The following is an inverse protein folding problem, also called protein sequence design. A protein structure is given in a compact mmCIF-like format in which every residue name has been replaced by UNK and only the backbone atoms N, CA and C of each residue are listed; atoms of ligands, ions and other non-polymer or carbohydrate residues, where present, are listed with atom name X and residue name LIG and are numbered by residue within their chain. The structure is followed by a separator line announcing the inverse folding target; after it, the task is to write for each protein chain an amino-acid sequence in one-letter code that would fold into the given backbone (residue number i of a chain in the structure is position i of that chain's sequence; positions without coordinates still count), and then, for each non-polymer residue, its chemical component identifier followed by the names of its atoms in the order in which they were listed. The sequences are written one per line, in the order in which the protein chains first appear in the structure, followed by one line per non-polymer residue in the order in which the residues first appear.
data_IF_259319786129
#
_entry.id   IF_259319786129
#
_cell.length_a   1.000
_cell.length_b   1.000
_cell.length_c   1.000
_cell.angle_alpha   90.00
_cell.angle_beta   90.00
_cell.angle_gamma   90.00
#
_symmetry.space_group_name_H-M   'P 1'
#
loop_
_entity.id
_entity.type
_entity.pdbx_description
1 polymer ?
#
# COMPACT_ATOMS: atom_id res chain seq x y z
N UNK A 1 -4.42 39.69 30.99
CA UNK A 1 -5.47 38.92 30.56
C UNK A 1 -6.56 39.56 30.75
N UNK A 2 -7.43 40.06 30.10
CA UNK A 2 -8.45 40.94 29.58
C UNK A 2 -9.68 40.11 29.66
N UNK A 3 -9.78 39.11 30.27
CA UNK A 3 -11.10 38.01 30.38
C UNK A 3 -12.41 38.41 31.12
N UNK A 4 -13.19 38.53 30.14
CA UNK A 4 -14.73 39.38 30.10
C UNK A 4 -15.90 38.66 31.21
N UNK A 5 -15.94 37.40 30.70
CA UNK A 5 -16.83 36.11 31.29
C UNK A 5 -16.28 35.06 31.45
N UNK A 6 -15.40 34.57 30.87
CA UNK A 6 -14.89 33.46 30.72
C UNK A 6 -14.15 32.88 32.63
N UNK A 7 -14.28 31.34 32.84
CA UNK A 7 -14.05 31.09 34.05
C UNK A 7 -13.21 30.09 34.00
N UNK A 8 -12.39 29.59 35.40
CA UNK A 8 -11.12 28.42 35.49
C UNK A 8 -10.06 28.77 34.62
N UNK A 9 -9.91 29.53 33.73
CA UNK A 9 -8.22 30.13 33.52
C UNK A 9 -7.13 30.12 33.82
N UNK A 10 -5.92 29.19 33.20
CA UNK A 10 -4.78 29.33 34.16
C UNK A 10 -3.77 29.92 33.02
N UNK A 11 -3.07 31.55 33.32
CA UNK A 11 -2.20 32.18 32.23
C UNK A 11 -1.05 32.02 33.21
N UNK A 12 0.25 32.17 32.36
CA UNK A 12 1.77 31.82 33.36
C UNK A 12 2.33 32.29 31.59
N UNK A 13 2.54 33.48 32.02
CA UNK A 13 3.97 34.00 30.51
C UNK A 13 3.52 35.47 30.38
N UNK A 14 4.43 36.34 29.82
CA UNK A 14 4.08 37.80 28.90
C UNK A 14 3.01 37.18 27.81
N UNK A 15 2.15 37.94 27.83
CA UNK A 15 0.93 38.28 27.12
C UNK A 15 -0.32 36.82 27.38
N UNK A 16 0.19 35.82 27.91
CA UNK A 16 -0.64 34.43 28.02
C UNK A 16 -1.99 35.15 28.22
N UNK A 17 -3.03 34.42 27.32
CA UNK A 17 -4.41 34.90 27.46
C UNK A 17 -4.71 36.06 27.24
N UNK A 18 -3.80 37.13 26.59
CA UNK A 18 -4.43 38.58 26.42
C UNK A 18 -5.91 38.92 26.28
N UNK A 19 -5.99 38.23 24.98
CA UNK A 19 -7.66 38.88 24.85
C UNK A 19 -8.55 38.13 24.96
N UNK A 20 -8.52 36.99 25.87
CA UNK A 20 -9.20 35.95 26.20
C UNK A 20 -11.08 36.93 26.23
N UNK A 21 -12.27 36.22 26.15
CA UNK A 21 -13.06 37.20 26.25
C UNK A 21 -14.15 36.43 26.79
N UNK A 22 -14.53 35.62 26.74
CA UNK A 22 -15.81 34.25 27.17
C UNK A 22 -15.28 32.99 27.28
N UNK A 23 -13.67 32.84 26.71
CA UNK A 23 -13.27 31.05 26.62
C UNK A 23 -13.31 31.03 28.26
N UNK A 24 -13.42 30.00 28.75
CA UNK A 24 -12.86 28.79 29.94
C UNK A 24 -12.23 27.80 29.98
N UNK A 25 -12.21 27.34 30.94
CA UNK A 25 -10.75 26.15 31.35
C UNK A 25 -9.67 26.10 30.15
N UNK A 26 -9.32 27.06 30.00
CA UNK A 26 -8.09 27.17 29.30
C UNK A 26 -6.89 27.37 29.70
N UNK A 27 -6.02 26.72 29.60
CA UNK A 27 -4.83 27.23 30.22
C UNK A 27 -3.43 27.10 29.36
N UNK A 28 -2.91 28.46 29.41
CA UNK A 28 -1.73 28.85 28.49
C UNK A 28 -0.60 29.32 29.36
N UNK A 29 0.74 28.79 29.16
CA UNK A 29 2.11 28.88 30.03
C UNK A 29 2.63 28.64 28.89
N UNK A 30 3.40 29.92 28.98
CA UNK A 30 4.55 30.46 27.51
C UNK A 30 4.04 31.73 27.53
N UNK A 31 5.10 32.85 27.17
CA UNK A 31 4.80 34.03 26.02
C UNK A 31 3.49 33.92 25.25
N UNK A 32 3.13 34.87 25.01
CA UNK A 32 1.70 35.10 24.14
C UNK A 32 0.98 33.38 23.79
N UNK A 33 1.33 32.66 24.61
CA UNK A 33 0.47 31.12 24.90
C UNK A 33 -1.11 31.53 24.97
N UNK A 34 -1.69 31.28 23.96
CA UNK A 34 -3.39 31.53 23.06
C UNK A 34 -3.76 33.39 23.52
N UNK A 35 -3.06 34.28 22.97
CA UNK A 35 -2.92 35.59 23.07
C UNK A 35 -3.94 35.91 22.50
N UNK A 36 -4.48 35.59 21.33
CA UNK A 36 -5.99 35.80 20.32
C UNK A 36 -7.18 35.02 21.04
N UNK A 37 -7.17 34.38 22.03
CA UNK A 37 -8.17 33.19 22.27
C UNK A 37 -9.74 34.10 22.61
N UNK A 38 -10.63 34.07 22.07
CA UNK A 38 -11.82 35.40 22.37
C UNK A 38 -12.96 34.22 23.05
N UNK A 39 -13.67 33.38 22.41
CA UNK A 39 -14.69 32.51 22.90
C UNK A 39 -14.53 30.86 23.05
N UNK A 40 -13.10 30.11 23.02
CA UNK A 40 -12.88 29.55 23.29
C UNK A 40 -12.39 28.58 24.01
N UNK A 41 -13.11 27.32 24.06
CA UNK A 41 -12.72 26.60 26.16
C UNK A 41 -12.32 25.44 25.13
N UNK A 42 -11.80 24.92 26.53
CA UNK A 42 -11.11 23.90 26.45
C UNK A 42 -9.52 23.51 26.40
N UNK A 43 -9.07 24.77 25.87
CA UNK A 43 -7.50 24.68 25.54
C UNK A 43 -6.64 24.70 26.46
N UNK A 44 -5.40 23.77 26.03
CA UNK A 44 -4.03 23.48 26.37
C UNK A 44 -2.91 24.25 25.67
N UNK A 45 -2.42 25.05 26.13
CA UNK A 45 -1.44 25.67 25.28
C UNK A 45 0.12 25.90 26.48
N UNK A 46 0.88 24.54 26.21
CA UNK A 46 2.33 25.22 27.06
C UNK A 46 3.55 25.42 25.79
N UNK A 47 4.06 26.40 25.53
CA UNK A 47 5.15 27.12 24.65
C UNK A 47 4.91 28.23 23.98
N UNK A 48 5.87 29.08 23.53
CA UNK A 48 6.65 30.43 22.73
C UNK A 48 5.29 30.15 22.07
N UNK A 49 3.89 30.72 22.34
CA UNK A 49 3.19 31.16 20.88
C UNK A 49 2.46 30.14 20.78
N UNK A 50 2.50 28.91 21.31
CA UNK A 50 1.51 27.99 20.92
C UNK A 50 -0.09 28.53 21.39
N UNK A 51 -1.23 28.16 19.90
CA UNK A 51 -2.36 28.54 20.18
C UNK A 51 -2.52 30.11 20.19
N UNK A 52 -1.43 30.96 19.51
CA UNK A 52 -1.22 32.11 19.30
C UNK A 52 -2.54 32.27 18.92
N UNK A 53 -2.76 32.35 17.63
CA UNK A 53 -4.38 33.26 16.88
C UNK A 53 -5.22 32.30 16.95
N UNK A 54 -5.78 31.22 17.83
CA UNK A 54 -7.36 30.74 18.17
C UNK A 54 -8.27 31.84 18.60
N UNK A 55 -9.28 31.74 18.15
CA UNK A 55 -10.62 32.61 18.15
C UNK A 55 -11.79 31.89 18.98
N UNK A 56 -12.02 30.91 18.42
CA UNK A 56 -13.21 30.53 18.92
C UNK A 56 -12.81 28.70 18.21
N UNK A 57 -11.49 28.04 18.18
CA UNK A 57 -11.38 26.55 18.25
C UNK A 57 -11.48 26.40 20.04
N UNK A 58 -12.19 25.20 20.26
CA UNK A 58 -12.24 24.37 21.24
C UNK A 58 -11.50 22.91 21.84
N UNK A 59 -11.20 22.36 23.12
CA UNK A 59 -10.52 21.46 23.13
C UNK A 59 -8.97 20.91 22.22
N UNK A 60 -8.50 22.46 21.71
CA UNK A 60 -7.05 21.79 21.45
C UNK A 60 -5.73 21.58 22.50
N UNK A 61 -5.13 20.86 22.19
CA UNK A 61 -4.06 21.09 22.71
C UNK A 61 -2.88 21.12 22.47
N UNK A 62 -1.86 21.88 22.69
CA UNK A 62 -0.53 22.48 21.83
C UNK A 62 0.46 22.20 22.94
N UNK A 63 1.14 21.68 22.76
CA UNK A 63 2.93 21.26 23.66
C UNK A 63 4.09 21.83 22.76
N UNK A 64 4.67 23.12 22.77
CA UNK A 64 6.05 22.75 21.90
C UNK A 64 6.20 24.60 21.56
N UNK A 65 7.31 25.32 20.81
CA UNK A 65 7.81 26.15 20.40
C UNK A 65 6.67 26.25 19.07
N UNK A 66 5.63 27.23 19.17
CA UNK A 66 4.75 27.30 17.73
C UNK A 66 3.91 26.25 17.32
N UNK A 67 3.40 25.31 18.49
CA UNK A 67 2.70 24.24 18.29
C UNK A 67 1.15 24.89 18.02
N UNK A 68 0.68 24.83 16.87
CA UNK A 68 -0.78 24.93 16.49
C UNK A 68 -1.30 26.96 16.44
N UNK A 69 -0.09 27.41 15.96
CA UNK A 69 0.21 28.76 16.42
C UNK A 69 -0.79 29.73 15.29
N UNK A 70 -1.13 28.89 13.78
CA UNK A 70 -2.12 29.81 13.41
C UNK A 70 -3.67 29.35 13.15
N UNK A 71 -3.97 27.99 13.99
CA UNK A 71 -5.66 27.71 14.89
C UNK A 71 -6.16 28.86 14.75
N UNK A 72 -7.38 29.52 13.82
CA UNK A 72 -8.36 30.49 14.25
C UNK A 72 -10.05 29.92 14.76
N UNK A 73 -10.24 28.27 14.08
CA UNK A 73 -11.72 28.01 14.33
C UNK A 73 -11.90 26.67 14.52
N UNK A 74 -10.44 26.18 14.22
CA UNK A 74 -10.44 24.32 14.46
C UNK A 74 -10.32 23.49 16.09
N UNK A 75 -11.41 22.99 15.95
CA UNK A 75 -11.75 21.65 17.05
C UNK A 75 -11.11 20.49 17.43
N UNK A 76 -10.47 20.36 18.63
CA UNK A 76 -10.38 18.72 19.00
C UNK A 76 -8.77 18.25 18.65
N UNK A 77 -8.04 19.06 18.19
CA UNK A 77 -6.65 18.95 18.00
C UNK A 77 -5.52 18.98 18.70
N UNK A 78 -4.31 17.92 18.96
CA UNK A 78 -3.86 17.77 19.27
C UNK A 78 -2.34 18.08 18.92
N UNK A 79 -1.68 18.63 19.23
CA UNK A 79 -0.31 18.79 18.30
C UNK A 79 0.93 19.01 19.88
N UNK A 80 1.85 17.98 19.95
CA UNK A 80 3.06 17.60 20.66
C UNK A 80 4.30 18.19 19.90
N UNK A 81 5.08 19.11 19.94
CA UNK A 81 6.24 18.89 19.38
C UNK A 81 6.93 20.81 18.91
N UNK A 82 7.82 21.16 18.35
CA UNK A 82 8.08 22.26 18.19
C UNK A 82 7.36 22.50 16.39
N UNK A 83 6.48 23.98 15.84
CA UNK A 83 5.87 23.58 15.20
C UNK A 83 5.12 22.57 14.20
N UNK A 84 4.55 21.70 15.46
CA UNK A 84 3.34 21.12 15.28
C UNK A 84 2.29 21.61 15.01
N UNK A 85 1.72 21.32 13.62
CA UNK A 85 0.52 21.55 12.99
C UNK A 85 0.37 23.25 13.30
N UNK A 86 1.77 23.57 12.47
CA UNK A 86 1.97 25.11 12.78
C UNK A 86 0.90 26.10 12.16
N UNK A 87 0.44 25.77 10.70
CA UNK A 87 -0.29 26.40 9.58
C UNK A 87 -2.02 26.20 9.73
N UNK A 88 -2.14 24.98 10.78
CA UNK A 88 -3.46 24.76 10.87
C UNK A 88 -4.71 25.85 11.20
N UNK A 89 -5.43 25.90 9.97
CA UNK A 89 -6.62 27.28 10.55
C UNK A 89 -8.04 26.86 10.35
N UNK A 90 -8.64 25.75 10.26
CA UNK A 90 -9.64 25.14 10.37
C UNK A 90 -9.67 23.64 11.01
N UNK A 91 -8.58 23.37 10.00
CA UNK A 91 -8.84 21.68 10.37
C UNK A 91 -8.82 21.05 11.71
N UNK A 92 -10.34 20.12 11.72
CA UNK A 92 -10.36 19.19 13.07
C UNK A 92 -10.05 17.89 13.73
N UNK A 93 -10.14 17.46 14.92
CA UNK A 93 -9.51 16.55 15.10
C UNK A 93 -8.08 15.89 14.69
N UNK A 94 -7.11 16.76 14.35
CA UNK A 94 -5.63 16.08 14.18
C UNK A 94 -5.00 15.52 15.24
N UNK A 95 -4.47 14.40 14.99
CA UNK A 95 -3.87 13.96 16.45
C UNK A 95 -1.91 14.16 15.64
N UNK A 96 -1.23 14.93 16.32
CA UNK A 96 -0.41 15.32 16.23
C UNK A 96 0.82 14.97 17.10
N UNK A 97 2.37 14.16 16.84
CA UNK A 97 3.42 14.47 17.74
C UNK A 97 4.30 14.05 16.76
N UNK A 98 5.63 15.28 17.15
CA UNK A 98 6.86 15.54 16.54
C UNK A 98 7.12 16.91 15.60
N UNK A 99 8.39 16.67 15.12
CA UNK A 99 8.79 18.00 15.01
C UNK A 99 8.59 18.10 13.51
N UNK A 100 7.89 19.89 13.63
CA UNK A 100 7.28 19.73 12.03
C UNK A 100 6.59 18.99 11.55
N UNK A 101 5.71 17.98 12.47
CA UNK A 101 4.69 17.01 11.93
C UNK A 101 3.52 17.86 11.57
N UNK A 102 3.06 17.82 10.17
CA UNK A 102 1.40 18.27 9.94
C UNK A 102 1.65 20.01 9.56
N UNK A 103 2.92 20.57 9.51
CA UNK A 103 3.25 21.90 9.50
C UNK A 103 2.26 22.55 8.76
N UNK A 104 2.11 22.14 7.51
CA UNK A 104 1.15 23.14 6.66
C UNK A 104 -0.50 22.72 6.24
N UNK A 105 -1.09 22.29 7.31
CA UNK A 105 -1.69 21.79 7.24
C UNK A 105 -3.27 23.00 7.56
N UNK A 106 -3.91 23.34 5.96
CA UNK A 106 -4.67 24.40 6.31
C UNK A 106 -6.46 24.23 6.62
N UNK A 107 -6.65 23.11 6.35
CA UNK A 107 -8.47 22.42 6.43
C UNK A 107 -8.28 21.15 6.61
N UNK A 108 -7.07 20.61 6.47
CA UNK A 108 -7.22 18.91 6.69
C UNK A 108 -7.87 18.56 8.20
N UNK A 109 -8.96 16.99 8.18
CA UNK A 109 -9.15 16.86 9.61
C UNK A 109 -8.87 15.42 9.72
N UNK A 110 -9.20 14.69 10.65
CA UNK A 110 -9.18 13.27 11.37
C UNK A 110 -7.71 13.01 11.00
N UNK A 111 -6.42 13.94 10.54
CA UNK A 111 -5.15 13.23 10.45
C UNK A 111 -4.38 12.70 11.57
N UNK A 112 -3.48 11.97 11.88
CA UNK A 112 -2.77 11.54 12.65
C UNK A 112 -1.35 11.59 11.99
N UNK A 113 -0.39 12.35 12.69
CA UNK A 113 1.06 12.71 12.12
C UNK A 113 1.77 12.17 13.61
N UNK A 114 2.57 11.08 13.31
CA UNK A 114 3.42 10.86 14.36
C UNK A 114 4.81 10.62 14.03
N UNK A 115 5.81 11.46 13.99
CA UNK A 115 7.23 11.70 13.47
C UNK A 115 7.81 12.83 13.05
N UNK A 116 8.86 13.07 12.94
CA UNK A 116 9.85 14.06 12.46
C UNK A 116 9.23 14.09 10.64
N UNK A 117 8.77 15.76 10.86
CA UNK A 117 8.07 16.11 9.26
C UNK A 117 7.22 15.13 9.08
N UNK A 118 6.13 13.68 9.32
CA UNK A 118 5.28 13.31 8.96
C UNK A 118 4.36 13.87 8.90
N UNK A 119 3.43 13.89 7.77
CA UNK A 119 2.17 14.80 6.91
C UNK A 119 2.92 16.29 6.76
N UNK A 120 4.05 16.92 6.43
CA UNK A 120 5.20 18.06 6.62
C UNK A 120 3.94 18.99 5.56
N UNK A 121 3.54 18.47 4.89
CA UNK A 121 3.03 19.23 3.33
C UNK A 121 1.99 19.36 3.08
N UNK A 122 0.72 18.78 4.21
CA UNK A 122 -0.62 18.61 3.84
C UNK A 122 -1.18 19.83 3.94
N UNK A 123 -2.22 20.26 3.16
CA UNK A 123 -2.90 21.55 3.04
C UNK A 123 -4.17 21.04 3.45
N UNK A 124 -4.77 20.69 2.58
CA UNK A 124 -6.47 20.09 2.26
C UNK A 124 -6.96 18.69 2.53
N UNK A 125 -5.74 17.29 2.44
CA UNK A 125 -5.97 15.90 2.41
C UNK A 125 -6.38 15.65 4.11
N UNK A 126 -7.59 14.40 4.03
CA UNK A 126 -7.93 14.22 5.33
C UNK A 126 -8.00 12.81 5.67
N UNK A 127 -8.22 12.05 6.64
CA UNK A 127 -8.48 10.82 7.21
C UNK A 127 -6.69 10.62 7.11
N UNK A 128 -6.02 10.88 7.06
CA UNK A 128 -4.53 10.21 6.67
C UNK A 128 -3.67 9.76 8.06
N UNK A 129 -3.01 8.96 7.95
CA UNK A 129 -2.17 8.68 9.24
C UNK A 129 -0.92 8.10 8.80
N UNK A 130 0.44 9.00 9.31
CA UNK A 130 1.47 8.84 8.78
C UNK A 130 2.27 8.43 10.40
N UNK A 131 2.89 7.69 10.47
CA UNK A 131 4.18 7.07 11.63
C UNK A 131 4.94 6.81 11.12
N UNK A 132 6.17 7.98 11.48
CA UNK A 132 7.62 7.65 10.89
C UNK A 132 8.03 9.23 10.67
N UNK A 133 9.30 8.96 10.67
CA UNK A 133 9.68 10.23 10.44
C UNK A 133 9.86 10.31 9.02
N UNK A 134 9.37 11.29 8.28
CA UNK A 134 9.04 11.80 7.03
C UNK A 134 8.28 10.95 5.72
N UNK A 135 7.53 10.20 6.69
CA UNK A 135 5.96 9.40 6.32
C UNK A 135 5.10 10.39 5.44
N UNK A 136 4.57 10.11 4.45
CA UNK A 136 3.58 10.81 3.95
C UNK A 136 3.85 12.12 3.44
N UNK A 137 5.44 12.64 3.51
CA UNK A 137 5.58 14.31 4.12
C UNK A 137 5.63 15.53 2.79
N UNK A 138 5.36 14.45 1.42
CA UNK A 138 4.90 15.79 0.27
C UNK A 138 3.47 15.71 0.07
N UNK A 139 2.52 14.87 0.76
CA UNK A 139 0.82 15.26 0.96
C UNK A 139 0.72 15.97 0.84
N UNK A 140 -0.46 16.48 0.02
CA UNK A 140 -0.84 18.09 -0.66
C UNK A 140 -2.03 17.81 -0.01
N UNK A 141 -3.29 17.19 -1.11
CA UNK A 141 -4.57 17.01 -0.83
C UNK A 141 -5.09 15.51 -0.79
N UNK A 142 -4.02 14.92 -0.86
CA UNK A 142 -4.31 13.10 -1.05
C UNK A 142 -5.80 13.29 0.88
N UNK A 143 -6.02 12.00 0.26
CA UNK A 143 -6.88 11.20 1.43
C UNK A 143 -7.13 10.12 2.01
N UNK A 144 -7.25 9.79 3.18
CA UNK A 144 -7.86 8.15 3.45
C UNK A 144 -5.98 7.24 3.25
N UNK A 145 -4.89 8.00 3.25
CA UNK A 145 -3.92 7.13 3.15
C UNK A 145 -3.06 6.49 4.45
N UNK A 146 -2.66 5.53 4.24
CA UNK A 146 -1.79 5.36 5.60
C UNK A 146 -0.59 4.78 5.20
N UNK A 147 0.39 5.73 5.96
CA UNK A 147 1.89 5.31 6.14
C UNK A 147 2.47 5.26 7.19
N UNK A 148 3.04 3.75 7.19
CA UNK A 148 3.76 3.47 8.80
C UNK A 148 5.18 2.43 8.22
N UNK A 149 5.90 3.53 8.89
CA UNK A 149 7.72 3.21 8.87
C UNK A 149 8.55 4.62 7.99
N UNK A 150 9.70 4.75 8.55
CA UNK A 150 10.69 5.28 7.84
C UNK A 150 10.57 6.02 6.41
N UNK A 151 10.04 6.80 5.88
CA UNK A 151 10.31 7.30 4.84
C UNK A 151 9.00 6.36 4.29
N UNK A 152 8.22 6.03 4.24
CA UNK A 152 6.84 5.44 3.71
C UNK A 152 6.04 6.57 2.91
N UNK A 153 5.58 6.06 1.51
CA UNK A 153 5.13 7.12 1.00
C UNK A 153 4.98 8.78 0.87
N UNK A 154 6.70 8.94 1.09
CA UNK A 154 7.08 10.07 1.21
C UNK A 154 6.48 11.07 -0.04
N UNK A 155 6.25 10.58 -1.19
CA UNK A 155 5.99 11.60 -2.13
C UNK A 155 4.81 11.59 -3.01
N UNK A 156 4.17 11.26 -2.07
CA UNK A 156 2.50 11.26 -2.55
C UNK A 156 2.23 12.54 -2.42
N UNK A 157 1.11 12.91 -3.27
CA UNK A 157 0.90 14.49 -3.86
C UNK A 157 -0.35 14.86 -3.32
N UNK A 158 -0.94 13.45 -4.19
CA UNK A 158 -3.05 13.56 -4.21
C UNK A 158 -3.42 12.35 -4.54
N UNK A 159 -2.50 11.32 -4.55
CA UNK A 159 -3.28 10.30 -4.83
C UNK A 159 -4.03 9.47 -3.12
N UNK A 160 -5.18 8.74 -3.11
CA UNK A 160 -5.69 8.89 -2.48
C UNK A 160 -6.00 7.37 -2.22
N UNK A 161 -6.36 6.76 -0.70
CA UNK A 161 -6.32 5.42 -0.54
C UNK A 161 -5.45 4.56 -0.53
N UNK A 162 -4.14 5.05 -0.21
CA UNK A 162 -2.84 4.26 -0.27
C UNK A 162 -2.86 3.70 1.51
N UNK A 163 -2.01 2.37 1.33
CA UNK A 163 -2.05 1.77 2.27
C UNK A 163 -0.08 1.35 2.09
N UNK A 164 0.66 2.11 2.88
CA UNK A 164 2.08 2.01 2.69
C UNK A 164 2.96 1.10 4.38
N UNK A 165 3.40 0.37 4.75
CA UNK A 165 3.68 -0.76 5.46
C UNK A 165 5.50 -0.91 5.48
N UNK A 166 5.90 -0.20 6.59
CA UNK A 166 7.61 -0.60 6.03
C UNK A 166 8.29 0.55 5.73
N UNK A 167 9.75 0.31 5.77
CA UNK A 167 10.70 1.47 5.25
C UNK A 167 10.76 1.63 3.98
N UNK A 168 10.58 2.57 3.20
CA UNK A 168 10.29 3.28 1.64
C UNK A 168 9.43 2.17 1.16
N UNK A 169 8.03 1.97 1.97
CA UNK A 169 6.96 1.20 0.96
C UNK A 169 6.44 2.36 -0.16
N UNK A 170 6.22 2.29 -1.19
CA UNK A 170 5.49 3.13 -1.96
C UNK A 170 6.41 4.51 -2.06
N UNK A 171 7.75 4.27 -2.20
CA UNK A 171 8.53 6.36 -2.08
C UNK A 171 8.34 6.70 -3.40
N UNK A 172 8.06 6.05 -4.75
CA UNK A 172 7.93 7.18 -5.91
C UNK A 172 6.55 7.36 -6.19
N UNK A 173 5.61 7.16 -5.06
CA UNK A 173 4.37 7.17 -5.82
C UNK A 173 3.65 8.82 -5.42
N UNK A 174 3.70 9.42 -6.27
CA UNK A 174 2.77 10.39 -6.93
C UNK A 174 1.81 10.90 -6.75
N UNK A 175 1.20 10.61 -7.47
CA UNK A 175 -0.50 10.21 -7.88
C UNK A 175 -1.43 8.99 -7.95
N UNK A 176 -0.50 7.86 -7.94
CA UNK A 176 -0.86 6.46 -8.02
C UNK A 176 -2.18 6.30 -6.52
N UNK A 177 -3.64 5.97 -6.76
CA UNK A 177 -4.54 5.60 -5.72
C UNK A 177 -4.34 4.12 -5.56
N UNK A 178 -5.27 3.64 -4.25
CA UNK A 178 -5.90 2.36 -3.97
C UNK A 178 -4.62 1.54 -4.01
N UNK A 179 -3.35 1.57 -3.56
CA UNK A 179 -2.28 0.85 -3.60
C UNK A 179 -2.37 0.13 -1.87
N UNK A 180 -2.05 -1.05 -2.32
CA UNK A 180 -1.35 -1.67 -0.56
C UNK A 180 0.27 -2.44 -1.04
N UNK A 181 0.93 -1.26 -0.42
CA UNK A 181 2.22 -2.13 -0.56
C UNK A 181 2.95 -2.62 1.20
N UNK A 182 2.92 -3.78 1.30
CA UNK A 182 3.22 -4.16 2.81
C UNK A 182 4.19 -4.53 2.54
N UNK A 183 5.99 -4.19 3.20
CA UNK A 183 7.10 -4.30 3.09
C UNK A 183 8.56 -3.99 2.65
N UNK A 184 9.43 -3.99 2.78
CA UNK A 184 10.37 -3.23 2.73
C UNK A 184 10.21 -3.08 1.67
N UNK A 185 10.69 -1.79 0.61
CA UNK A 185 10.87 -1.53 -0.27
C UNK A 185 9.25 -2.19 -1.78
N UNK A 186 8.10 -2.12 -1.04
CA UNK A 186 7.11 -2.77 -1.45
C UNK A 186 6.58 -1.34 -2.49
N UNK A 187 6.51 -1.96 -3.40
CA UNK A 187 6.16 -1.03 -4.76
C UNK A 187 6.97 0.28 -5.19
N UNK A 188 8.43 0.44 -4.44
CA UNK A 188 9.11 1.65 -3.96
C UNK A 188 9.13 2.20 -5.07
N UNK A 189 9.30 1.55 -6.78
CA UNK A 189 9.33 2.67 -7.81
C UNK A 189 7.66 2.91 -9.00
N UNK A 190 6.82 2.75 -8.01
CA UNK A 190 5.05 2.95 -8.36
C UNK A 190 5.07 4.52 -8.33
N UNK A 191 4.66 5.20 -9.46
CA UNK A 191 4.87 6.68 -9.45
C UNK A 191 3.39 6.78 -9.78
N UNK A 192 2.76 6.43 -10.70
CA UNK A 192 0.94 6.35 -10.81
C UNK A 192 0.36 5.06 -10.84
N UNK A 193 0.84 4.08 -11.01
CA UNK A 193 0.26 2.95 -11.26
C UNK A 193 -1.01 3.00 -9.49
N UNK A 194 -1.84 2.36 -10.07
CA UNK A 194 -3.14 2.28 -9.34
C UNK A 194 -3.65 0.93 -8.86
N UNK A 195 -4.08 0.60 -8.00
CA UNK A 195 -4.85 -0.85 -7.20
C UNK A 195 -3.91 -1.91 -7.28
N UNK A 196 -2.71 -1.76 -7.10
CA UNK A 196 -2.01 -2.23 -7.02
C UNK A 196 -1.97 -3.17 -5.35
N UNK A 197 -1.79 -4.78 -5.51
CA UNK A 197 -1.41 -5.05 -4.28
C UNK A 197 0.11 -5.62 -4.25
N UNK A 198 0.62 -5.38 -3.51
CA UNK A 198 2.27 -6.14 -2.82
C UNK A 198 2.56 -6.02 -1.52
N UNK A 199 2.74 -7.52 -1.68
CA UNK A 199 3.21 -7.97 -0.05
C UNK A 199 4.88 -8.65 0.21
N UNK A 200 5.19 -8.26 1.41
CA UNK A 200 6.70 -8.77 1.81
C UNK A 200 7.81 -7.89 0.75
N UNK A 201 8.60 -7.83 1.62
CA UNK A 201 9.70 -7.35 0.76
C UNK A 201 10.42 -6.92 -0.47
N UNK A 202 10.62 -6.22 -1.26
CA UNK A 202 10.65 -5.61 -3.15
C UNK A 202 9.88 -6.42 -3.70
N UNK A 203 8.62 -7.06 -3.30
CA UNK A 203 7.01 -7.22 -4.04
C UNK A 203 6.98 -5.93 -4.96
N UNK A 204 6.76 -6.32 -6.35
CA UNK A 204 6.56 -5.40 -7.04
C UNK A 204 7.37 -4.16 -7.37
N UNK A 205 8.81 -4.09 -6.90
CA UNK A 205 9.70 -3.53 -7.19
C UNK A 205 10.19 -2.72 -8.43
N UNK A 206 10.14 -3.64 -9.29
CA UNK A 206 10.00 -2.60 -10.97
C UNK A 206 8.50 -2.36 -11.55
N UNK A 207 7.91 -2.13 -10.85
CA UNK A 207 6.31 -1.83 -11.40
C UNK A 207 6.23 -0.08 -11.11
N UNK A 208 5.92 0.43 -12.20
CA UNK A 208 6.07 2.11 -12.48
C UNK A 208 4.82 2.54 -12.44
N UNK A 209 4.20 2.27 -13.09
CA UNK A 209 3.28 2.53 -13.81
C UNK A 209 1.83 1.69 -14.41
N UNK A 210 1.98 0.80 -13.94
CA UNK A 210 1.16 -0.22 -14.18
C UNK A 210 0.48 -0.01 -12.95
N UNK A 211 -1.08 -1.21 -13.61
CA UNK A 211 -2.12 -1.10 -12.45
C UNK A 211 -2.94 -2.32 -12.20
N UNK A 212 -3.82 -2.43 -11.09
CA UNK A 212 -4.41 -3.80 -10.82
C UNK A 212 -3.62 -5.00 -11.15
N UNK A 213 -2.56 -5.14 -10.26
CA UNK A 213 -1.88 -5.97 -10.45
C UNK A 213 -1.63 -6.56 -8.47
N UNK A 214 -1.37 -7.97 -8.93
CA UNK A 214 -1.57 -8.52 -7.31
C UNK A 214 0.22 -9.29 -7.26
N UNK A 215 1.02 -8.75 -6.47
CA UNK A 215 2.78 -9.36 -6.44
C UNK A 215 2.47 -9.82 -5.39
N UNK A 216 2.45 -10.97 -4.50
CA UNK A 216 2.79 -11.45 -3.32
C UNK A 216 4.24 -12.09 -3.51
N UNK A 217 4.96 -11.75 -2.45
CA UNK A 217 6.46 -13.00 -2.32
C UNK A 217 7.33 -11.76 -2.04
N UNK A 218 8.56 -12.24 -1.54
CA UNK A 218 9.64 -11.53 -0.95
C UNK A 218 9.70 -11.64 -2.53
N UNK A 219 11.00 -10.87 -2.86
CA UNK A 219 11.57 -10.68 -4.33
C UNK A 219 10.90 -10.85 -5.55
N UNK A 220 9.28 -10.87 -5.55
CA UNK A 220 9.08 -11.16 -6.63
C UNK A 220 8.61 -9.59 -7.37
N UNK A 221 9.59 -9.68 -7.98
CA UNK A 221 9.73 -8.24 -9.01
C UNK A 221 8.90 -7.36 -9.62
N UNK A 222 8.02 -8.24 -10.70
CA UNK A 222 7.15 -7.76 -11.22
C UNK A 222 7.96 -7.35 -12.65
N UNK A 223 7.01 -6.64 -13.45
CA UNK A 223 7.83 -5.63 -14.60
C UNK A 223 7.23 -4.51 -14.74
N UNK A 224 7.97 -3.54 -15.62
CA UNK A 224 7.14 -2.06 -15.42
C UNK A 224 6.04 -1.54 -15.62
N UNK A 225 5.36 -2.46 -16.78
CA UNK A 225 4.56 -2.38 -17.33
C UNK A 225 3.64 -2.87 -17.38
N UNK A 226 3.77 -3.86 -16.36
CA UNK A 226 2.62 -5.22 -15.86
C UNK A 226 1.22 -4.67 -15.38
N UNK A 227 0.39 -5.15 -16.01
CA UNK A 227 -0.93 -4.52 -15.63
C UNK A 227 -2.21 -5.78 -15.92
N UNK A 228 -3.08 -5.84 -14.36
CA UNK A 228 -3.92 -7.02 -14.40
C UNK A 228 -2.77 -8.11 -14.54
N UNK A 229 -2.31 -8.37 -13.81
CA UNK A 229 -1.44 -9.46 -13.30
C UNK A 229 -1.27 -9.97 -12.24
N UNK A 230 -1.42 -11.21 -11.93
CA UNK A 230 -1.27 -11.86 -10.73
C UNK A 230 0.12 -12.31 -10.78
N UNK A 231 0.70 -12.22 -9.78
CA UNK A 231 2.70 -13.09 -9.49
C UNK A 231 2.23 -13.58 -8.20
N UNK A 232 2.57 -14.34 -7.65
CA UNK A 232 2.27 -15.42 -6.01
C UNK A 232 3.32 -16.26 -6.37
N UNK A 233 4.53 -16.08 -5.53
CA UNK A 233 5.57 -16.25 -5.45
C UNK A 233 6.70 -16.36 -6.30
N UNK A 234 7.96 -16.94 -6.08
CA UNK A 234 9.09 -16.51 -6.85
C UNK A 234 9.49 -17.99 -7.40
N UNK A 235 10.07 -17.72 -8.94
CA UNK A 235 10.17 -18.85 -9.73
C UNK A 235 11.39 -19.79 -8.83
N UNK A 236 11.54 -20.79 -9.09
CA UNK A 236 12.81 -21.89 -7.99
C UNK A 236 12.32 -21.71 -7.10
N UNK A 237 11.99 -20.81 -5.92
CA UNK A 237 11.83 -20.51 -4.40
C UNK A 237 11.10 -21.59 -4.07
N UNK A 238 9.41 -20.98 -4.63
CA UNK A 238 8.75 -22.03 -4.38
C UNK A 238 8.58 -23.58 -5.10
N UNK A 239 8.54 -24.73 -4.30
CA UNK A 239 8.26 -26.14 -4.49
C UNK A 239 7.17 -26.59 -4.91
N UNK A 240 6.29 -26.40 -4.07
CA UNK A 240 5.18 -26.71 -4.20
C UNK A 240 3.80 -25.86 -3.90
N UNK A 241 2.52 -25.76 -4.55
CA UNK A 241 1.57 -24.67 -4.06
C UNK A 241 0.23 -25.30 -3.51
N UNK A 242 0.07 -25.29 -2.87
CA UNK A 242 -1.63 -25.39 -1.76
C UNK A 242 -2.24 -24.58 -1.51
N UNK A 243 -3.29 -24.82 -2.28
CA UNK A 243 -4.73 -23.87 -2.15
C UNK A 243 -6.02 -25.14 -1.43
N UNK A 244 -6.68 -24.38 -0.95
CA UNK A 244 -7.19 -25.42 -0.37
C UNK A 244 -9.04 -25.03 -1.24
N UNK A 245 -10.28 -25.65 -1.02
CA UNK A 245 -11.09 -25.42 -1.54
C UNK A 245 -11.40 -26.27 -3.03
N UNK A 246 -10.25 -26.58 -3.56
CA UNK A 246 -10.21 -27.42 -4.83
C UNK A 246 -10.27 -28.62 -4.86
N UNK A 247 -10.61 -29.42 -3.68
CA UNK A 247 -10.57 -30.78 -3.56
C UNK A 247 -12.02 -31.20 -3.57
N UNK A 248 -12.82 -32.16 -3.70
CA UNK A 248 -14.03 -32.96 -4.12
C UNK A 248 -15.02 -31.87 -4.36
N UNK A 249 -14.61 -30.87 -5.08
CA UNK A 249 -15.82 -30.15 -5.77
C UNK A 249 -16.00 -30.77 -7.55
N UNK A 250 -17.11 -30.68 -7.90
CA UNK A 250 -17.81 -31.12 -8.91
C UNK A 250 -17.47 -29.74 -9.91
N UNK A 251 -16.85 -30.30 -10.99
CA UNK A 251 -16.04 -29.17 -12.27
C UNK A 251 -17.26 -29.05 -13.23
N UNK A 252 -17.73 -28.38 -13.99
CA UNK A 252 -18.08 -28.23 -15.35
C UNK A 252 -17.48 -26.88 -15.88
N UNK A 253 -16.86 -27.37 -17.04
CA UNK A 253 -15.86 -26.44 -17.97
C UNK A 253 -14.22 -27.10 -18.62
N UNK A 254 -13.88 -25.50 -19.07
CA UNK A 254 -12.40 -26.53 -19.60
C UNK A 254 -11.51 -26.87 -18.78
N UNK A 255 -10.82 -27.83 -19.16
CA UNK A 255 -9.14 -27.62 -18.35
C UNK A 255 -8.23 -27.03 -18.05
N UNK A 256 -7.77 -26.54 -16.90
CA UNK A 256 -6.40 -25.35 -16.68
C UNK A 256 -4.87 -26.35 -17.06
N UNK A 257 -4.15 -25.55 -17.72
CA UNK A 257 -2.94 -26.31 -18.16
C UNK A 257 -1.64 -25.21 -17.31
N UNK A 258 -0.60 -25.45 -17.72
CA UNK A 258 0.27 -24.06 -17.46
C UNK A 258 1.21 -24.56 -18.22
N UNK A 259 1.68 -23.39 -18.96
CA UNK A 259 2.43 -23.23 -20.03
C UNK A 259 4.18 -23.38 -19.23
N UNK A 260 4.92 -23.37 -20.52
CA UNK A 260 6.68 -22.87 -20.22
C UNK A 260 6.80 -21.99 -19.44
N UNK A 261 6.05 -21.04 -19.37
CA UNK A 261 6.14 -19.46 -18.58
C UNK A 261 5.36 -19.62 -17.47
N UNK A 262 5.26 -21.34 -16.55
CA UNK A 262 4.70 -20.67 -15.26
C UNK A 262 3.18 -20.12 -15.77
N UNK A 263 2.57 -19.91 -16.59
CA UNK A 263 0.89 -19.06 -16.86
C UNK A 263 -0.10 -19.94 -16.61
N UNK A 264 -0.68 -20.35 -16.02
CA UNK A 264 -1.88 -20.76 -16.00
C UNK A 264 -3.15 -19.95 -17.26
N UNK A 265 -3.97 -21.58 -18.15
CA UNK A 265 -4.63 -20.85 -19.16
C UNK A 265 -5.35 -22.20 -19.11
N UNK A 266 -6.18 -22.24 -20.69
CA UNK A 266 -6.69 -23.23 -21.18
C UNK A 266 -6.11 -23.47 -22.60
N UNK A 267 -6.61 -24.69 -22.72
CA UNK A 267 -5.90 -24.85 -24.68
C UNK A 267 -7.02 -24.56 -25.31
N UNK A 268 -6.67 -23.21 -26.11
CA UNK A 268 -7.96 -23.25 -27.29
C UNK A 268 -7.69 -24.04 -28.36
N UNK A 269 -8.89 -24.08 -29.00
CA UNK A 269 -8.93 -25.25 -30.59
C UNK A 269 -10.04 -24.57 -31.33
N UNK A 270 -10.55 -23.43 -31.50
CA UNK A 270 -11.31 -22.99 -32.57
C UNK A 270 -10.74 -22.78 -33.64
N UNK A 271 -11.20 -22.85 -34.99
CA UNK A 271 -10.26 -22.53 -36.16
C UNK A 271 -10.14 -20.93 -36.14
N UNK A 272 -11.25 -20.32 -35.59
CA UNK A 272 -10.37 -18.38 -35.31
C UNK A 272 -8.72 -18.36 -34.53
N UNK A 273 -8.26 -19.38 -33.98
CA UNK A 273 -7.27 -19.38 -33.16
C UNK A 273 -6.19 -20.65 -33.79
N UNK A 274 -6.46 -20.70 -35.30
CA UNK A 274 -5.25 -21.91 -35.60
C UNK A 274 -5.10 -21.49 -37.54
N UNK A 275 -4.47 -21.76 -37.62
CA UNK A 275 -3.97 -21.49 -39.20
C UNK A 275 -3.17 -22.64 -39.69
N UNK A 276 -3.09 -22.43 -41.17
CA UNK A 276 -2.98 -24.22 -42.07
C UNK A 276 -3.44 -25.38 -41.40
N UNK A 277 -4.85 -25.31 -41.26
CA UNK A 277 -5.51 -26.40 -41.32
C UNK A 277 -5.37 -27.21 -42.18
N UNK A 278 -5.31 -28.25 -42.03
CA UNK A 278 -4.62 -29.85 -43.33
C UNK A 278 -5.04 -30.99 -42.93
N UNK A 279 -5.69 -31.94 -43.56
CA UNK A 279 -5.52 -33.62 -43.10
C UNK A 279 -4.05 -33.54 -42.94
N UNK A 280 -4.18 -34.44 -41.88
CA UNK A 280 -2.71 -35.07 -41.53
C UNK A 280 -2.16 -36.12 -42.65
N UNK A 281 -2.83 -36.79 -43.33
CA UNK A 281 -2.68 -37.65 -44.07
C UNK A 281 -2.06 -38.81 -43.54
N UNK A 282 -0.38 -38.89 -43.83
CA UNK A 282 0.17 -40.10 -43.37
C UNK A 282 1.33 -39.87 -42.04
N UNK A 283 1.32 -38.42 -41.98
CA UNK A 283 1.35 -38.37 -40.38
C UNK A 283 0.84 -38.67 -38.96
N UNK A 284 -0.40 -39.16 -39.57
CA UNK A 284 -1.75 -39.60 -38.81
C UNK A 284 -0.91 -40.87 -38.08
N UNK A 285 0.04 -41.96 -39.43
CA UNK A 285 0.82 -43.23 -38.80
C UNK A 285 1.32 -42.81 -37.35
N UNK A 286 2.22 -41.96 -37.40
CA UNK A 286 3.20 -41.62 -35.89
C UNK A 286 2.34 -42.41 -35.06
N UNK A 287 0.95 -41.41 -34.73
CA UNK A 287 0.02 -41.39 -33.73
C UNK A 287 -0.09 -42.93 -33.55
N UNK A 288 0.00 -43.81 -34.36
CA UNK A 288 -0.29 -45.35 -34.28
C UNK A 288 0.98 -46.27 -33.80
N UNK A 289 2.12 -45.74 -34.15
CA UNK A 289 2.99 -45.91 -33.15
C UNK A 289 3.20 -45.64 -31.87
N UNK A 290 2.63 -44.79 -31.15
CA UNK A 290 2.87 -44.27 -29.84
C UNK A 290 2.52 -45.90 -28.86
N UNK A 291 2.91 -45.78 -27.98
CA UNK A 291 2.98 -47.01 -27.00
C UNK A 291 2.41 -46.67 -25.92
N UNK A 292 1.19 -46.92 -25.47
CA UNK A 292 0.67 -46.92 -24.38
C UNK A 292 0.96 -47.69 -22.88
N UNK A 293 0.84 -47.05 -21.81
CA UNK A 293 1.70 -47.91 -20.71
C UNK A 293 0.55 -47.48 -19.45
N UNK A 294 1.10 -48.37 -18.90
CA UNK A 294 0.41 -48.25 -16.85
C UNK A 294 1.76 -48.53 -16.63
N UNK A 295 1.56 -47.15 -15.58
CA UNK A 295 2.64 -47.09 -14.54
C UNK A 295 2.18 -46.22 -13.29
N UNK A 296 3.05 -46.54 -12.41
CA UNK A 296 3.13 -45.41 -11.30
C UNK A 296 3.55 -44.58 -10.97
N UNK A 297 3.75 -43.21 -10.23
CA UNK A 297 5.06 -42.19 -10.26
C UNK A 297 5.85 -42.67 -8.81
N UNK A 298 7.05 -42.49 -9.37
CA UNK A 298 7.90 -42.71 -8.04
C UNK A 298 7.38 -42.06 -7.02
N UNK A 299 7.70 -42.29 -5.46
CA UNK A 299 7.11 -42.08 -4.30
C UNK A 299 7.54 -40.80 -3.94
N UNK A 300 8.84 -39.88 -4.82
CA UNK A 300 9.44 -38.42 -4.67
C UNK A 300 7.92 -37.95 -5.28
N UNK A 301 7.29 -38.14 -6.64
CA UNK A 301 6.02 -37.43 -7.21
C UNK A 301 4.91 -37.75 -6.89
N UNK A 302 4.70 -38.94 -6.88
CA UNK A 302 3.09 -39.50 -6.33
C UNK A 302 3.35 -40.62 -5.78
N UNK A 303 3.44 -39.97 -4.05
CA UNK A 303 3.23 -40.75 -2.99
C UNK A 303 2.69 -42.50 -2.55
N UNK A 304 1.34 -42.26 -2.77
CA UNK A 304 -0.39 -42.83 -3.46
C UNK A 304 0.00 -43.79 -3.96
N UNK A 305 1.46 -44.52 -4.99
CA UNK A 305 1.56 -45.50 -5.62
C UNK A 305 0.08 -45.87 -6.05
N UNK A 306 -1.00 -44.98 -7.09
CA UNK A 306 -2.22 -45.37 -8.02
C UNK A 306 -1.60 -45.59 -8.99
N UNK A 307 -2.00 -46.92 -9.86
CA UNK A 307 -1.71 -47.51 -11.23
C UNK A 307 -2.18 -45.87 -12.20
N UNK A 308 -1.57 -45.64 -12.56
CA UNK A 308 -1.97 -44.94 -14.19
C UNK A 308 -1.40 -45.09 -15.45
N UNK A 309 -2.35 -44.65 -16.50
CA UNK A 309 -2.27 -44.88 -17.91
C UNK A 309 -2.19 -43.72 -18.50
N UNK A 310 -0.37 -43.89 -19.29
CA UNK A 310 -0.48 -42.78 -20.44
C UNK A 310 0.71 -43.44 -21.16
N UNK A 311 0.95 -41.85 -21.86
CA UNK A 311 2.57 -42.62 -22.58
C UNK A 311 4.00 -41.68 -22.06
N UNK A 312 5.01 -42.21 -22.19
CA UNK A 312 6.65 -41.59 -21.60
C UNK A 312 6.57 -40.92 -22.68
N UNK A 313 7.32 -39.65 -22.42
CA UNK A 313 7.78 -38.55 -22.98
C UNK A 313 8.88 -38.92 -23.72
N UNK A 314 9.89 -39.67 -23.34
CA UNK A 314 10.78 -40.13 -24.52
C UNK A 314 10.82 -40.62 -25.45
N UNK A 315 9.98 -42.14 -25.24
CA UNK A 315 9.18 -42.87 -26.47
C UNK A 315 8.70 -41.99 -27.44
N UNK A 316 8.04 -41.11 -26.97
CA UNK A 316 7.12 -40.33 -27.90
C UNK A 316 8.03 -39.28 -28.65
N UNK A 317 9.44 -39.17 -27.85
CA UNK A 317 10.01 -38.44 -28.56
C UNK A 317 10.66 -39.01 -30.21
N UNK A 318 10.77 -40.29 -30.03
CA UNK A 318 11.64 -40.84 -31.13
C UNK A 318 10.59 -41.36 -32.42
N UNK A 319 9.50 -40.96 -32.18
CA UNK A 319 8.49 -41.08 -32.95
C UNK A 319 7.53 -39.69 -33.27
N UNK A 320 7.84 -38.94 -32.63
CA UNK A 320 6.93 -37.84 -33.02
C UNK A 320 7.52 -36.57 -32.04
N UNK A 321 8.87 -36.46 -32.29
CA UNK A 321 9.71 -35.00 -31.36
C UNK A 321 8.77 -33.72 -31.26
N UNK A 322 7.60 -33.61 -31.92
CA UNK A 322 6.81 -32.31 -31.94
C UNK A 322 6.34 -32.34 -30.67
N UNK A 323 5.72 -33.17 -30.77
CA UNK A 323 4.95 -33.30 -29.68
C UNK A 323 5.20 -33.58 -27.72
N UNK A 324 6.75 -33.53 -27.65
CA UNK A 324 7.39 -33.36 -26.52
C UNK A 324 7.85 -31.96 -26.31
N UNK A 325 7.36 -31.56 -24.76
CA UNK A 325 7.94 -30.47 -24.37
C UNK A 325 9.23 -30.96 -23.45
N UNK A 326 10.35 -29.79 -23.44
CA UNK A 326 11.49 -30.03 -22.45
C UNK A 326 11.28 -29.34 -21.26
N UNK A 327 11.76 -29.53 -20.26
CA UNK A 327 12.60 -28.87 -18.70
C UNK A 327 13.62 -27.80 -19.23
N UNK A 328 13.87 -26.65 -18.25
CA UNK A 328 14.91 -26.11 -18.91
C UNK A 328 16.35 -26.59 -18.94
N UNK A 329 16.79 -27.52 -18.48
CA UNK A 329 17.57 -28.34 -18.94
C UNK A 329 17.71 -28.96 -20.45
N UNK A 330 16.72 -28.85 -21.16
CA UNK A 330 16.60 -29.69 -22.64
C UNK A 330 15.68 -31.04 -22.19
N UNK A 331 15.80 -31.89 -21.03
CA UNK A 331 15.30 -32.80 -21.55
C UNK A 331 13.74 -32.98 -21.25
N UNK A 332 13.48 -34.26 -21.70
CA UNK A 332 11.89 -34.87 -21.93
C UNK A 332 11.15 -34.44 -20.80
N UNK A 333 10.40 -33.58 -20.69
CA UNK A 333 9.29 -33.29 -19.80
C UNK A 333 8.03 -33.89 -19.46
N UNK A 334 7.34 -33.52 -20.57
CA UNK A 334 6.00 -33.78 -20.57
C UNK A 334 5.50 -34.06 -22.10
N UNK A 335 4.29 -34.42 -21.97
CA UNK A 335 3.72 -34.57 -24.19
C UNK A 335 2.53 -33.63 -24.23
N UNK A 336 2.62 -33.08 -25.44
CA UNK A 336 1.28 -31.76 -25.63
C UNK A 336 0.17 -32.62 -26.61
#
# INVERSE_FOLDING_TARGET
MSNTTGIKNTASGFQALENNTSGGDNTGIGSTALAHNTTGGGNTATGFAALFTNTTGANNTATGLDALVANTIGNANTATGSSALESNTSGSSNTVTGLSALQSNATGSFDTANGLQALLSNTTGAANTATGSQALSADKTGGNNTATGFTALPSNTNGNDNTADSFEALLSNTTGSDNTAVGIDALINNTSGKSNIALSSNAGQNLTTGSNNIIVGANVLGNATDANVIRIGKQGTQKSTFVAGIFGTAMSGSTVVVNSTGKLGVATSSSRFKEQIKPMDRSSEAILKLKPVSFRYKEEVGPDAIPQFGLVAEEVKKVAPDLVTYDDDGKPFTVR
#
